data_IF_895290514196
#
_entry.id   IF_895290514196
#
_cell.length_a   1.000
_cell.length_b   1.000
_cell.length_c   1.000
_cell.angle_alpha   90.00
_cell.angle_beta   90.00
_cell.angle_gamma   90.00
#
_symmetry.space_group_name_H-M   'P 1'
#
loop_
_entity.id
_entity.type
_entity.pdbx_description
1 polymer ?
#
# COMPACT_ATOMS: atom_id res chain seq x y z
N UNK A 1 8.22 -16.04 9.17
CA UNK A 1 7.07 -15.10 8.27
C UNK A 1 7.62 -14.83 7.21
N UNK A 2 7.11 -14.80 6.28
CA UNK A 2 7.73 -14.99 4.93
C UNK A 2 8.77 -13.68 4.64
N UNK A 3 7.94 -12.21 4.98
CA UNK A 3 8.43 -11.03 4.45
C UNK A 3 9.14 -10.20 5.24
N UNK A 4 8.73 -10.78 6.53
CA UNK A 4 9.65 -10.05 7.56
C UNK A 4 8.98 -8.43 8.45
N UNK A 5 8.17 -8.61 7.68
CA UNK A 5 7.15 -6.92 8.13
C UNK A 5 6.46 -7.43 9.04
N UNK A 6 5.68 -6.14 9.71
CA UNK A 6 4.98 -5.99 10.94
C UNK A 6 3.60 -6.99 10.70
N UNK A 7 3.25 -7.16 11.82
CA UNK A 7 1.90 -8.11 11.76
C UNK A 7 0.80 -7.26 11.65
N UNK A 8 0.09 -7.96 11.96
CA UNK A 8 -1.19 -7.41 12.38
C UNK A 8 -1.61 -6.25 13.90
N UNK A 9 -1.27 -7.27 14.78
CA UNK A 9 -1.74 -6.53 15.99
C UNK A 9 -0.05 -5.14 15.81
N UNK A 10 0.49 -5.44 15.27
CA UNK A 10 1.76 -3.77 15.41
C UNK A 10 1.06 -3.10 14.45
N UNK A 11 0.17 -3.36 13.33
CA UNK A 11 0.49 -2.43 12.55
C UNK A 11 -0.84 -1.90 13.08
N UNK A 12 -2.19 -2.65 13.93
CA UNK A 12 -3.11 -1.72 14.51
C UNK A 12 -3.11 -0.53 15.81
N UNK A 13 -1.62 -1.11 16.23
CA UNK A 13 -1.31 -0.40 17.55
C UNK A 13 -0.63 0.71 16.78
N UNK A 14 0.07 0.88 16.11
CA UNK A 14 0.41 2.10 14.99
C UNK A 14 -0.47 2.98 14.46
N UNK A 15 -1.41 2.50 14.12
CA UNK A 15 -2.72 3.18 13.57
C UNK A 15 -2.97 3.51 14.52
N UNK A 16 -3.60 3.37 15.95
CA UNK A 16 -4.16 3.81 17.06
C UNK A 16 -3.22 4.77 17.39
N UNK A 17 -2.21 4.81 17.33
CA UNK A 17 -0.94 6.01 17.72
C UNK A 17 -0.97 6.85 16.34
N UNK A 18 -1.43 6.65 15.19
CA UNK A 18 -1.49 7.93 14.21
C UNK A 18 -3.16 8.72 14.99
N UNK A 19 -3.93 7.89 14.87
CA UNK A 19 -5.39 8.62 15.48
C UNK A 19 -4.97 9.41 16.33
N UNK A 20 -4.52 8.62 17.85
CA UNK A 20 -4.36 9.63 19.20
C UNK A 20 -3.58 11.28 18.58
N UNK A 21 -2.20 10.77 17.86
CA UNK A 21 -1.45 12.02 17.41
C UNK A 21 -2.32 13.02 16.50
N UNK A 22 -3.67 12.75 15.58
CA UNK A 22 -4.50 13.13 14.95
C UNK A 22 -5.23 14.20 15.75
N UNK A 23 -5.77 13.75 16.98
CA UNK A 23 -6.86 14.11 17.60
C UNK A 23 -6.48 14.95 18.67
N UNK A 24 -4.91 15.18 19.23
CA UNK A 24 -4.27 15.49 19.68
C UNK A 24 -3.57 16.69 18.86
N UNK A 25 -3.15 16.81 17.80
CA UNK A 25 -2.25 18.14 17.27
C UNK A 25 -3.03 17.92 15.95
N UNK A 26 -3.94 17.63 14.86
CA UNK A 26 -4.46 17.85 14.30
C UNK A 26 -3.53 17.43 13.05
N UNK A 27 -2.98 16.48 13.14
CA UNK A 27 -1.61 15.81 12.21
C UNK A 27 -2.42 14.70 11.70
N UNK A 28 -2.75 14.98 10.38
CA UNK A 28 -3.53 14.03 9.19
C UNK A 28 -2.82 13.15 8.88
N UNK A 29 -2.82 11.61 8.68
CA UNK A 29 -2.26 10.47 8.38
C UNK A 29 -2.85 10.03 7.00
N UNK A 30 -2.31 8.86 6.64
CA UNK A 30 -2.76 7.95 5.07
C UNK A 30 -2.89 6.53 5.60
N UNK A 31 -3.56 5.92 4.82
CA UNK A 31 -3.78 4.49 5.08
C UNK A 31 -3.53 4.16 3.10
N UNK A 32 -2.90 3.31 2.82
CA UNK A 32 -2.47 3.19 1.44
C UNK A 32 -2.76 1.69 1.37
N UNK A 33 -3.67 0.90 0.62
CA UNK A 33 -3.85 -0.11 0.00
C UNK A 33 -2.72 -0.91 -1.37
N UNK A 34 -1.97 -1.76 -1.35
CA UNK A 34 -1.48 -1.72 -2.38
C UNK A 34 -1.47 -3.45 -2.70
N UNK A 35 -1.96 -3.53 -4.28
CA UNK A 35 -1.99 -4.93 -4.47
C UNK A 35 -1.11 -4.97 -5.97
N UNK A 36 -0.07 -5.64 -5.54
CA UNK A 36 0.75 -6.55 -6.87
C UNK A 36 -0.12 -6.69 -8.12
N UNK A 37 0.05 -6.03 -9.39
CA UNK A 37 -0.51 -6.78 -10.29
C UNK A 37 -0.06 -8.11 -10.98
N UNK A 38 -0.87 -8.64 -11.36
CA UNK A 38 -0.85 -10.14 -11.81
C UNK A 38 -0.10 -11.60 -11.15
N UNK A 39 -0.33 -10.85 -9.82
CA UNK A 39 0.70 -12.01 -9.16
C UNK A 39 0.11 -13.31 -9.12
N UNK A 40 -1.05 -13.65 -9.40
CA UNK A 40 -2.02 -15.15 -9.46
C UNK A 40 -1.22 -15.27 -10.86
N UNK A 41 -0.58 -14.89 -11.56
CA UNK A 41 -0.16 -15.26 -13.11
C UNK A 41 0.73 -15.79 -13.04
N UNK A 42 1.71 -14.91 -12.03
CA UNK A 42 3.60 -14.92 -11.56
C UNK A 42 3.58 -16.69 -11.23
N UNK A 43 2.56 -16.33 -10.11
CA UNK A 43 2.14 -18.01 -9.22
C UNK A 43 2.20 -19.51 -10.23
N UNK A 44 1.29 -19.08 -11.13
CA UNK A 44 0.55 -19.80 -12.03
C UNK A 44 1.77 -20.43 -12.88
N UNK A 45 2.25 -19.32 -13.47
CA UNK A 45 3.59 -19.65 -14.83
C UNK A 45 4.94 -19.63 -14.04
N UNK A 46 5.02 -19.48 -12.86
CA UNK A 46 6.34 -19.92 -12.16
C UNK A 46 6.72 -20.43 -11.26
N UNK A 47 5.22 -20.71 -10.93
CA UNK A 47 5.32 -21.43 -9.23
C UNK A 47 5.19 -20.63 -7.76
N UNK A 48 5.20 -21.32 -6.51
CA UNK A 48 4.77 -20.08 -5.39
C UNK A 48 6.13 -20.01 -4.84
N UNK A 49 6.94 -20.71 -5.34
CA UNK A 49 8.46 -20.37 -4.39
C UNK A 49 8.90 -19.24 -5.66
N UNK A 50 8.94 -19.03 -7.13
CA UNK A 50 9.22 -17.53 -7.62
C UNK A 50 7.92 -16.32 -7.01
N UNK A 51 6.70 -16.77 -6.40
CA UNK A 51 6.62 -16.30 -6.33
C UNK A 51 6.55 -15.26 -4.74
N UNK A 52 7.17 -16.24 -4.12
CA UNK A 52 7.23 -15.82 -2.51
C UNK A 52 8.97 -15.13 -3.27
N UNK A 53 9.32 -15.00 -3.50
CA UNK A 53 10.60 -14.18 -4.03
C UNK A 53 10.01 -13.14 -4.57
N UNK A 54 9.43 -12.60 -5.19
CA UNK A 54 8.69 -11.55 -5.56
C UNK A 54 7.73 -10.78 -4.65
N UNK A 55 7.42 -11.53 -3.39
CA UNK A 55 6.47 -11.02 -2.35
C UNK A 55 7.97 -10.72 -1.15
N UNK A 56 8.90 -11.00 -1.20
CA UNK A 56 10.10 -10.55 -0.18
C UNK A 56 10.61 -9.13 -0.93
N UNK A 57 11.44 -9.63 -2.13
CA UNK A 57 11.50 -8.46 -2.71
C UNK A 57 10.75 -7.24 -2.63
N UNK A 58 9.62 -7.15 -3.24
CA UNK A 58 8.49 -6.22 -3.36
C UNK A 58 8.30 -5.72 -1.87
N UNK A 59 8.21 -6.18 -0.87
CA UNK A 59 8.23 -5.64 0.83
C UNK A 59 9.44 -4.72 0.62
N UNK A 60 10.64 -5.35 0.51
CA UNK A 60 11.84 -4.71 0.97
C UNK A 60 11.84 -3.56 0.34
N UNK A 61 11.71 -3.24 -1.27
CA UNK A 61 11.35 -1.71 -1.81
C UNK A 61 10.38 -1.09 -1.28
N UNK A 62 9.28 -1.32 -0.70
CA UNK A 62 8.03 -0.77 -0.16
C UNK A 62 8.63 0.24 1.17
N UNK A 63 9.21 -0.82 1.89
CA UNK A 63 10.05 -0.85 3.44
C UNK A 63 11.15 0.82 3.14
N UNK A 64 12.02 0.35 1.66
CA UNK A 64 12.87 1.29 1.57
C UNK A 64 12.44 2.68 1.04
N UNK A 65 11.64 2.92 0.89
CA UNK A 65 10.67 4.20 0.26
C UNK A 65 9.72 4.54 1.57
N UNK A 66 10.15 4.34 2.60
CA UNK A 66 8.89 4.45 3.86
C UNK A 66 10.10 5.16 4.85
N UNK A 67 9.56 6.19 5.51
CA UNK A 67 10.16 6.88 6.85
C UNK A 67 10.33 5.95 8.44
N UNK A 68 10.91 5.90 8.83
CA UNK A 68 10.47 5.59 10.13
C UNK A 68 9.27 5.49 11.01
N UNK A 69 8.65 7.07 10.86
CA UNK A 69 7.40 7.16 11.34
C UNK A 69 5.97 5.98 10.80
N UNK A 70 6.59 5.63 9.08
CA UNK A 70 5.59 5.10 8.68
C UNK A 70 5.32 3.48 8.30
N UNK A 71 4.66 2.62 8.35
CA UNK A 71 4.71 1.35 8.45
C UNK A 71 4.15 0.28 7.38
N UNK A 72 4.46 -0.52 6.75
CA UNK A 72 3.94 -1.43 5.88
C UNK A 72 4.05 -2.71 6.69
N UNK A 73 2.80 -3.36 6.23
CA UNK A 73 2.18 -4.53 6.10
C UNK A 73 1.73 -5.56 5.48
N UNK A 74 1.87 -6.74 5.55
CA UNK A 74 1.40 -7.92 4.59
C UNK A 74 -0.27 -8.12 4.83
N UNK A 75 -1.08 -7.65 4.26
CA UNK A 75 -2.89 -8.25 4.44
C UNK A 75 -2.89 -9.66 4.20
N UNK A 76 -2.39 -10.64 3.45
CA UNK A 76 -2.38 -11.35 2.83
C UNK A 76 -2.66 -12.00 0.95
N UNK A 77 -1.73 -12.95 0.75
CA UNK A 77 -1.79 -12.96 -0.37
C UNK A 77 -0.47 -11.65 -0.94
N UNK A 78 -0.95 -11.29 -2.16
CA UNK A 78 -0.16 -10.01 -2.77
C UNK A 78 -0.86 -8.83 -2.33
N UNK A 79 -1.59 -8.72 -1.10
CA UNK A 79 -2.12 -7.01 -0.60
C UNK A 79 -0.98 -7.04 0.65
N UNK A 80 -0.91 -5.74 0.77
CA UNK A 80 -0.21 -4.45 1.58
C UNK A 80 -0.91 -3.47 1.99
N UNK A 81 -0.59 -3.29 3.39
CA UNK A 81 -1.64 -2.26 3.65
C UNK A 81 -0.26 -1.46 3.93
N UNK A 82 -0.39 0.12 3.71
CA UNK A 82 0.58 1.34 4.57
C UNK A 82 -0.09 2.27 5.08
N UNK A 83 0.66 2.66 6.46
CA UNK A 83 0.44 3.70 7.35
C UNK A 83 1.46 4.74 7.29
N UNK A 84 0.90 5.89 6.58
CA UNK A 84 2.04 7.10 6.76
C UNK A 84 1.42 7.85 8.07
N UNK A 85 2.24 7.78 8.43
CA UNK A 85 2.53 8.32 10.67
C UNK A 85 2.17 9.68 9.95
N UNK A 86 2.20 9.96 9.22
CA UNK A 86 1.49 12.06 9.44
C UNK A 86 2.12 12.85 7.62
N UNK A 87 1.19 13.23 7.39
CA UNK A 87 0.95 14.07 6.05
C UNK A 87 0.23 15.37 5.83
N UNK A 88 0.73 15.89 4.67
CA UNK A 88 0.22 17.43 5.31
C UNK A 88 -0.77 17.53 4.50
N UNK A 89 -1.64 16.48 3.33
CA UNK A 89 -2.44 16.32 3.01
C UNK A 89 -2.53 15.09 1.99
N UNK A 90 -3.72 15.04 0.94
CA UNK A 90 -4.10 14.01 0.04
C UNK A 90 -3.01 14.37 -1.08
N UNK A 91 -2.15 14.94 -1.14
CA UNK A 91 -1.39 15.62 -2.23
C UNK A 91 0.04 14.44 -1.96
N UNK A 92 0.06 14.80 -0.74
CA UNK A 92 1.66 14.34 -0.13
C UNK A 92 1.35 13.08 -0.03
N UNK A 93 0.62 12.09 0.47
CA UNK A 93 0.26 11.15 0.25
C UNK A 93 0.29 10.61 -1.05
N UNK A 94 0.04 10.95 -2.03
CA UNK A 94 -0.18 10.48 -3.44
C UNK A 94 1.44 10.71 -4.09
N UNK A 95 2.23 11.62 -3.75
CA UNK A 95 3.54 12.14 -4.07
C UNK A 95 3.83 10.76 -3.61
N UNK A 96 3.81 9.83 -2.36
CA UNK A 96 4.93 8.83 -1.84
C UNK A 96 3.89 7.56 -2.61
N UNK A 97 2.37 7.14 -3.09
CA UNK A 97 2.24 6.21 -4.12
C UNK A 97 2.79 6.37 -5.05
N UNK A 98 3.16 7.46 -5.88
CA UNK A 98 4.18 7.54 -7.33
C UNK A 98 5.51 7.19 -6.99
N UNK A 99 6.03 7.20 -5.50
CA UNK A 99 7.21 6.59 -5.27
C UNK A 99 7.64 5.28 -4.82
N UNK A 100 6.55 4.64 -4.48
CA UNK A 100 6.12 3.47 -4.15
C UNK A 100 5.94 2.61 -5.95
N UNK A 101 5.44 3.45 -6.49
CA UNK A 101 4.87 2.86 -8.04
C UNK A 101 6.49 3.00 -9.54
N UNK A 102 7.52 3.97 -8.42
CA UNK A 102 8.40 3.71 -9.55
C UNK A 102 9.48 3.00 -8.63
N UNK A 103 9.33 2.50 -7.52
CA UNK A 103 10.39 1.51 -6.97
C UNK A 103 10.47 0.09 -7.65
N UNK A 104 8.55 0.11 -8.46
CA UNK A 104 8.33 -0.77 -9.03
C UNK A 104 9.33 -1.23 -10.51
N UNK A 105 9.78 0.17 -10.82
CA UNK A 105 10.45 0.33 -12.37
C UNK A 105 11.35 -0.90 -12.61
N UNK A 106 12.82 -1.09 -11.93
CA UNK A 106 13.54 -2.24 -12.13
C UNK A 106 12.76 -3.10 -11.75
N UNK A 107 12.90 -4.37 -12.91
CA UNK A 107 12.62 -5.72 -12.50
C UNK A 107 13.16 -6.54 -11.14
N UNK A 108 12.18 -7.88 -10.92
CA UNK A 108 12.74 -8.18 -10.15
C UNK A 108 13.45 -9.45 -10.12
N UNK A 109 15.22 -9.94 -9.40
CA UNK A 109 15.49 -10.64 -9.92
C UNK A 109 15.19 -12.13 -9.05
N UNK A 110 14.62 -13.00 -9.44
CA UNK A 110 14.23 -14.27 -9.01
C UNK A 110 14.80 -15.31 -9.75
N UNK A 111 15.10 -16.40 -9.55
CA UNK A 111 15.77 -18.05 -10.12
C UNK A 111 14.73 -18.52 -11.40
N UNK A 112 13.58 -17.54 -11.54
CA UNK A 112 13.07 -17.50 -12.96
C UNK A 112 13.44 -16.79 -13.64
N UNK A 113 14.62 -15.88 -13.52
CA UNK A 113 15.04 -14.45 -14.06
C UNK A 113 14.16 -13.31 -13.70
N UNK A 114 14.54 -12.13 -14.71
CA UNK A 114 14.21 -10.74 -13.94
C UNK A 114 12.45 -10.31 -14.82
N UNK A 115 11.78 -10.22 -13.41
CA UNK A 115 10.19 -10.17 -13.43
C UNK A 115 10.27 -8.93 -13.61
N UNK A 116 9.36 -8.46 -14.41
CA UNK A 116 8.76 -7.25 -14.43
C UNK A 116 6.98 -7.23 -13.46
N UNK A 117 7.48 -6.64 -12.35
CA UNK A 117 6.10 -5.92 -11.53
C UNK A 117 5.57 -4.83 -11.35
N UNK A 118 4.50 -4.82 -10.95
CA UNK A 118 3.91 -3.40 -10.99
C UNK A 118 2.96 -3.86 -9.99
N UNK A 119 2.40 -2.75 -9.55
CA UNK A 119 1.14 -2.66 -8.09
C UNK A 119 0.08 -1.37 -8.62
N UNK A 120 -1.04 -1.42 -7.72
CA UNK A 120 -1.91 -0.96 -7.79
C UNK A 120 -2.14 -0.24 -6.97
N UNK A 121 -2.34 1.19 -6.64
CA UNK A 121 -2.10 1.49 -4.84
C UNK A 121 -3.80 2.57 -4.67
N UNK A 122 -4.45 2.20 -3.59
CA UNK A 122 -5.53 3.43 -3.28
C UNK A 122 -5.09 3.99 -2.15
N UNK A 123 -5.45 5.19 -1.83
CA UNK A 123 -5.09 5.98 -0.98
C UNK A 123 -6.41 6.61 -0.16
N UNK A 124 -6.46 6.55 1.26
CA UNK A 124 -7.18 7.04 1.77
C UNK A 124 -6.65 8.35 2.80
N UNK A 125 -7.22 9.46 3.28
CA UNK A 125 -6.12 10.23 4.62
C UNK A 125 -7.59 10.83 4.98
N UNK A 126 -7.00 10.33 6.05
CA UNK A 126 -7.59 10.88 7.73
C UNK A 126 -6.98 12.49 8.25
N UNK A 127 -8.44 13.06 8.27
CA UNK A 127 -9.98 12.76 8.63
C UNK A 127 -10.35 12.68 7.38
N UNK A 128 -9.75 13.30 6.12
CA UNK A 128 -10.99 13.76 5.10
C UNK A 128 -11.26 12.77 4.51
N UNK A 129 -11.03 11.73 4.40
CA UNK A 129 -11.80 10.08 3.82
C UNK A 129 -12.23 9.31 4.81
N UNK A 130 -12.11 9.56 6.36
CA UNK A 130 -12.97 8.65 7.38
C UNK A 130 -11.87 9.23 8.32
N UNK A 131 -12.49 8.51 9.91
CA UNK A 131 -11.48 8.60 11.07
C UNK A 131 -11.12 6.98 11.59
N UNK A 132 -11.77 6.35 11.11
CA UNK A 132 -11.41 4.80 11.54
C UNK A 132 -10.79 4.32 10.56
N UNK A 133 -10.00 2.83 11.10
CA UNK A 133 -9.15 1.71 10.15
C UNK A 133 -10.23 1.60 9.18
N UNK A 134 -11.60 1.17 9.89
CA UNK A 134 -12.68 0.55 9.15
C UNK A 134 -12.92 1.09 7.44
N UNK A 135 -13.55 2.82 7.55
CA UNK A 135 -13.86 3.49 7.19
C UNK A 135 -12.81 3.65 5.99
N UNK A 136 -11.35 4.07 6.58
CA UNK A 136 -10.34 4.43 5.34
C UNK A 136 -10.01 3.34 4.77
N UNK A 137 -10.07 2.43 5.12
CA UNK A 137 -9.74 0.96 4.71
C UNK A 137 -10.54 0.68 3.49
N UNK A 138 -12.15 0.87 3.63
CA UNK A 138 -13.01 0.60 2.51
C UNK A 138 -12.94 1.65 1.79
N UNK A 139 -12.62 3.07 2.11
CA UNK A 139 -12.15 3.92 0.96
C UNK A 139 -10.97 4.18 0.16
N UNK A 140 -9.46 3.95 0.92
CA UNK A 140 -8.13 2.82 0.25
C UNK A 140 -9.17 1.77 -0.92
N UNK A 141 -9.86 1.11 -0.48
CA UNK A 141 -10.28 -0.60 -1.44
C UNK A 141 -10.56 -0.03 -3.17
N UNK A 142 -11.79 1.49 -2.74
CA UNK A 142 -12.67 2.04 -3.78
C UNK A 142 -11.47 2.10 -4.70
N UNK A 143 -10.49 3.30 -4.23
CA UNK A 143 -9.51 4.09 -4.30
C UNK A 143 -8.55 2.68 -5.41
N UNK A 144 -7.98 2.08 -4.79
CA UNK A 144 -7.36 1.11 -5.09
C UNK A 144 -8.24 -0.07 -6.59
N UNK A 145 -9.36 -0.21 -6.47
CA UNK A 145 -9.74 -0.59 -7.23
C UNK A 145 -10.14 0.49 -8.50
N UNK A 146 -10.06 1.82 -8.73
CA UNK A 146 -10.07 2.63 -9.89
C UNK A 146 -8.46 2.34 -10.37
N UNK A 147 -8.00 2.30 -9.60
CA UNK A 147 -6.24 1.96 -10.20
C UNK A 147 -6.29 1.04 -11.23
N UNK A 148 -6.73 -0.12 -10.78
CA UNK A 148 -7.13 -1.57 -11.55
C UNK A 148 -7.89 -1.04 -12.84
N UNK A 149 -8.96 -0.11 -12.29
CA UNK A 149 -9.66 -0.18 -13.67
C UNK A 149 -9.24 1.00 -14.78
N UNK A 150 -8.20 1.78 -14.20
CA UNK A 150 -7.08 2.60 -14.77
C UNK A 150 -6.05 1.81 -15.61
N UNK A 151 -6.20 0.58 -16.01
CA UNK A 151 -5.05 -0.40 -16.09
C UNK A 151 -3.62 -0.95 -15.26
N UNK A 152 -3.96 -0.72 -14.18
CA UNK A 152 -3.29 -1.05 -12.96
C UNK A 152 -2.04 -0.34 -13.06
N UNK A 153 -0.94 -0.51 -12.84
CA UNK A 153 0.82 0.29 -12.27
C UNK A 153 -0.16 1.79 -12.36
N UNK A 154 -0.74 1.77 -10.68
CA UNK A 154 -1.35 3.35 -10.88
C UNK A 154 -1.74 3.52 -9.39
N UNK A 155 -1.75 4.50 -8.67
CA UNK A 155 -1.95 5.27 -7.77
C UNK A 155 -3.35 6.37 -8.13
N UNK A 156 -4.25 5.85 -7.05
CA UNK A 156 -5.68 6.71 -7.15
C UNK A 156 -5.67 7.08 -5.27
N UNK A 157 -6.15 8.62 -5.53
CA UNK A 157 -6.47 8.79 -3.98
C UNK A 157 -8.29 8.76 -4.00
N UNK A 158 -8.68 8.10 -2.80
CA UNK A 158 -10.13 8.46 -3.01
C UNK A 158 -10.69 9.61 -2.98
N UNK A 159 -11.84 9.55 -3.15
CA UNK A 159 -12.72 10.72 -4.24
C UNK A 159 -14.20 9.87 -3.44
N UNK A 160 -14.78 10.88 -3.05
CA UNK A 160 -16.56 10.52 -2.87
C UNK A 160 -17.18 10.54 -4.14
N UNK A 161 -17.87 9.75 -4.55
CA UNK A 161 -18.88 9.50 -6.05
C UNK A 161 -19.43 10.88 -5.59
N UNK A 162 -19.74 11.68 -7.08
CA UNK A 162 -20.59 12.82 -6.87
C UNK A 162 -21.91 12.20 -6.66
N UNK A 163 -22.68 12.51 -5.48
CA UNK A 163 -23.93 12.46 -4.83
C UNK A 163 -25.04 13.00 -6.27
N UNK A 164 -25.51 11.67 -7.17
CA UNK A 164 -26.45 12.55 -8.22
C UNK A 164 -27.73 13.17 -7.61
#
# INVERSE_FOLDING_TARGET
>A
MLTGLPNRYLFIDRFEQACQRWRRDGNSFALLLVDLDHFKAINDQHGHEVGDQVLIASSKRMADELRACDTVARHGGDEFVILLGSVLNAEDAEAVGYKLLAAFVEPIKTTAGLLKVSCSIGIAVCPEHGESLDVLRKAADKAMYQSKAKGRNAVSVFVDAPTA
#
